data_IF_151952320235
#
_entry.id   IF_151952320235
#
_cell.length_a   1.000
_cell.length_b   1.000
_cell.length_c   1.000
_cell.angle_alpha   90.00
_cell.angle_beta   90.00
_cell.angle_gamma   90.00
#
_symmetry.space_group_name_H-M   'P 1'
#
loop_
_entity.id
_entity.type
_entity.pdbx_description
1 polymer ?
#
# COMPACT_ATOMS: atom_id res chain seq x y z
N UNK A 1 21.82 -17.43 -12.96
CA UNK A 1 20.82 -16.90 -12.66
C UNK A 1 20.42 -16.92 -14.32
N UNK A 2 19.44 -17.72 -14.63
CA UNK A 2 18.73 -17.85 -15.97
C UNK A 2 17.84 -16.06 -16.28
N UNK A 3 18.18 -15.32 -16.68
CA UNK A 3 17.10 -14.05 -17.11
C UNK A 3 16.09 -14.20 -18.10
N UNK A 4 15.13 -15.40 -18.17
CA UNK A 4 14.01 -14.98 -19.17
C UNK A 4 13.51 -14.01 -19.31
N UNK A 5 13.12 -13.54 -18.06
CA UNK A 5 12.47 -12.03 -18.21
C UNK A 5 12.86 -11.17 -19.17
N UNK A 6 11.58 -10.52 -19.99
CA UNK A 6 11.89 -9.98 -20.67
C UNK A 6 11.79 -8.04 -20.12
N UNK A 7 11.17 -8.04 -18.90
CA UNK A 7 11.10 -6.91 -17.87
C UNK A 7 11.92 -6.87 -16.64
N UNK A 8 12.23 -5.88 -16.04
CA UNK A 8 12.54 -5.82 -14.94
C UNK A 8 11.73 -4.88 -13.98
N UNK A 9 11.59 -5.51 -12.39
CA UNK A 9 10.62 -4.35 -12.21
C UNK A 9 11.83 -3.80 -11.13
N UNK A 10 11.24 -2.78 -9.99
CA UNK A 10 11.88 -2.30 -9.17
C UNK A 10 10.82 -2.41 -7.67
N UNK A 11 11.58 -2.35 -6.85
CA UNK A 11 11.15 -1.91 -5.22
C UNK A 11 12.44 -1.82 -4.24
N UNK A 12 11.81 -0.80 -3.26
CA UNK A 12 13.04 -0.54 -2.21
C UNK A 12 11.83 -0.33 -0.90
N UNK A 13 12.41 -0.53 -0.25
CA UNK A 13 11.68 -0.84 1.33
C UNK A 13 12.30 -0.23 2.33
N UNK A 14 11.70 0.43 3.30
CA UNK A 14 12.39 0.65 4.91
C UNK A 14 13.15 -0.22 5.62
N UNK A 15 14.47 -0.10 5.93
CA UNK A 15 15.19 -0.47 6.72
C UNK A 15 14.53 -1.75 8.34
N UNK A 16 13.96 -0.04 8.86
CA UNK A 16 12.98 0.14 10.00
C UNK A 16 11.76 -0.24 9.48
N UNK A 17 10.98 -1.03 10.61
CA UNK A 17 9.59 -1.31 11.21
C UNK A 17 8.88 -0.52 12.50
N UNK A 18 7.81 0.01 11.67
CA UNK A 18 6.96 0.81 12.39
C UNK A 18 5.19 0.17 12.85
N UNK A 19 5.15 0.57 14.07
CA UNK A 19 4.01 -0.12 14.45
C UNK A 19 2.81 1.08 14.43
N UNK A 20 3.34 2.33 14.69
CA UNK A 20 2.17 3.21 15.09
C UNK A 20 3.07 4.63 14.79
N UNK A 21 2.10 5.64 14.25
CA UNK A 21 2.38 7.10 13.63
C UNK A 21 2.01 7.35 12.46
N UNK A 22 2.33 8.56 11.76
CA UNK A 22 2.45 9.06 10.84
C UNK A 22 3.43 8.70 9.35
N UNK A 23 2.83 8.26 8.43
CA UNK A 23 3.25 8.27 7.50
C UNK A 23 2.97 9.87 6.22
N UNK A 24 3.67 10.38 5.67
CA UNK A 24 3.45 11.09 4.47
C UNK A 24 4.68 10.99 3.48
N UNK A 25 3.94 10.46 2.25
CA UNK A 25 4.83 10.35 0.78
C UNK A 25 4.05 11.41 -0.48
N UNK A 26 5.01 12.22 -0.56
CA UNK A 26 4.16 12.86 -1.77
C UNK A 26 5.07 12.86 -2.97
N UNK A 27 4.42 11.82 -3.64
CA UNK A 27 4.84 11.21 -4.85
C UNK A 27 3.62 11.22 -6.32
N UNK A 28 4.29 10.88 -7.54
CA UNK A 28 3.26 10.67 -8.72
C UNK A 28 3.61 9.58 -9.03
N UNK A 29 2.46 8.69 -9.47
CA UNK A 29 2.58 7.27 -9.97
C UNK A 29 2.58 7.08 -11.74
N UNK A 30 2.68 6.32 -12.55
CA UNK A 30 2.63 6.12 -13.79
C UNK A 30 1.24 5.46 -13.89
N UNK A 31 0.69 5.53 -15.58
CA UNK A 31 -0.88 5.06 -15.32
C UNK A 31 -0.98 4.76 -16.65
N UNK A 32 0.00 4.04 -17.13
CA UNK A 32 0.26 3.40 -18.52
C UNK A 32 -0.19 1.93 -18.48
N UNK A 33 -0.01 1.20 -19.59
CA UNK A 33 -1.17 0.12 -19.73
C UNK A 33 0.26 -0.73 -19.06
N UNK A 34 -0.36 -2.22 -18.29
CA UNK A 34 0.72 -2.86 -17.81
C UNK A 34 1.29 -2.94 -16.42
N UNK A 35 0.96 -1.54 -16.27
CA UNK A 35 2.03 -0.84 -14.93
C UNK A 35 1.22 -1.28 -13.41
N UNK A 36 1.82 -1.62 -12.29
CA UNK A 36 1.40 -1.59 -10.96
C UNK A 36 2.02 -1.35 -10.00
N UNK A 37 1.97 0.61 -10.05
CA UNK A 37 2.54 0.98 -8.80
C UNK A 37 1.81 1.12 -7.60
N UNK A 38 2.82 0.88 -6.60
CA UNK A 38 2.33 1.06 -5.12
C UNK A 38 2.94 1.30 -4.54
N UNK A 39 2.38 2.12 -3.20
CA UNK A 39 2.61 2.37 -2.06
C UNK A 39 2.12 1.82 -0.45
N UNK A 40 2.72 0.85 -0.17
CA UNK A 40 2.29 -0.07 0.69
C UNK A 40 2.90 -0.92 1.68
N UNK A 41 2.44 -1.11 3.04
CA UNK A 41 3.03 -1.46 4.26
C UNK A 41 2.64 -3.22 4.31
N UNK A 42 3.99 -3.72 4.82
CA UNK A 42 3.90 -4.88 5.24
C UNK A 42 4.40 -5.25 6.35
N UNK A 43 4.01 -6.30 6.89
CA UNK A 43 4.22 -6.80 8.34
C UNK A 43 5.39 -7.55 8.28
N UNK A 44 6.19 -7.83 9.41
CA UNK A 44 7.20 -7.93 9.74
C UNK A 44 6.74 -9.75 9.79
N UNK A 45 7.80 -10.42 10.23
CA UNK A 45 7.23 -11.89 10.53
C UNK A 45 6.24 -12.10 11.86
N UNK A 46 4.99 -12.58 11.83
CA UNK A 46 4.14 -11.98 13.41
C UNK A 46 3.38 -13.14 13.50
N UNK A 47 2.38 -13.16 14.25
CA UNK A 47 1.27 -13.88 15.14
C UNK A 47 0.87 -14.41 13.46
N UNK A 48 -0.31 -15.61 13.77
CA UNK A 48 -0.65 -16.67 12.68
C UNK A 48 -1.57 -15.95 11.74
N UNK A 49 -2.06 -14.82 12.26
CA UNK A 49 -2.62 -13.37 11.17
C UNK A 49 -1.53 -12.79 10.82
N UNK A 50 -1.19 -12.15 9.76
CA UNK A 50 -0.95 -10.85 9.75
C UNK A 50 -1.18 -9.91 8.27
N UNK A 51 -1.26 -8.62 8.77
CA UNK A 51 -1.99 -7.64 8.08
C UNK A 51 -0.91 -7.23 6.99
N UNK A 52 -1.51 -6.32 5.40
CA UNK A 52 -1.15 -5.90 4.71
C UNK A 52 -1.34 -4.32 4.53
N UNK A 53 -1.48 -3.25 4.22
CA UNK A 53 -1.72 -1.79 4.48
C UNK A 53 -1.66 -1.07 3.17
N UNK A 54 -2.19 -1.11 1.90
CA UNK A 54 -2.37 -0.26 0.69
C UNK A 54 -2.34 0.56 0.65
N UNK A 55 -1.55 1.70 0.68
CA UNK A 55 -1.80 2.76 0.75
C UNK A 55 -2.34 4.19 -0.62
N UNK A 56 -1.90 3.19 -1.71
CA UNK A 56 -1.96 3.32 -3.04
C UNK A 56 -1.73 2.41 -3.80
N UNK A 57 -2.82 1.55 -4.19
CA UNK A 57 -2.60 0.94 -5.69
C UNK A 57 -3.31 0.92 -6.98
N UNK A 58 -2.56 0.79 -7.98
CA UNK A 58 -3.39 1.46 -9.19
C UNK A 58 -2.73 0.12 -10.46
N UNK A 59 -3.30 -0.40 -11.20
CA UNK A 59 -3.18 -0.94 -12.35
C UNK A 59 -3.67 -0.25 -13.54
N UNK A 60 -2.50 -0.69 -14.63
CA UNK A 60 -2.68 0.16 -15.75
C UNK A 60 -4.51 -0.21 -16.60
N UNK A 61 -5.13 -0.67 -16.11
CA UNK A 61 -6.52 -1.03 -16.87
C UNK A 61 -7.34 0.12 -16.28
N UNK A 62 -6.65 0.65 -14.73
CA UNK A 62 -7.64 1.64 -14.15
C UNK A 62 -7.85 3.15 -15.53
N UNK A 63 -9.03 3.59 -14.57
CA UNK A 63 -9.08 5.20 -14.94
C UNK A 63 -7.77 5.83 -14.31
N UNK A 64 -7.39 7.25 -15.09
CA UNK A 64 -5.86 7.16 -14.23
C UNK A 64 -6.28 8.27 -13.41
N UNK A 65 -7.33 8.71 -13.02
CA UNK A 65 -8.38 9.27 -11.84
C UNK A 65 -9.00 8.59 -10.87
N UNK A 66 -8.52 7.33 -10.93
CA UNK A 66 -8.87 6.52 -9.45
C UNK A 66 -7.47 5.66 -9.31
N UNK A 67 -7.76 5.35 -7.99
CA UNK A 67 -6.49 4.19 -7.33
C UNK A 67 -7.72 3.67 -5.97
N UNK A 68 -6.92 2.64 -5.81
CA UNK A 68 -7.42 1.50 -4.36
C UNK A 68 -6.61 2.01 -3.48
N UNK A 69 -7.09 1.98 -2.39
CA UNK A 69 -6.60 1.93 -0.79
C UNK A 69 -7.26 0.24 -0.15
N UNK A 70 -6.34 -0.10 0.52
CA UNK A 70 -6.55 -1.51 1.14
C UNK A 70 -6.21 -1.63 2.15
N UNK A 71 -7.19 -2.73 2.80
CA UNK A 71 -6.21 -3.57 4.20
C UNK A 71 -6.49 -5.60 3.57
N UNK A 72 -5.20 -5.93 3.78
CA UNK A 72 -5.28 -7.11 3.53
C UNK A 72 -5.08 -7.63 5.25
N UNK A 73 -5.65 -9.32 4.91
CA UNK A 73 -5.33 -9.91 6.36
C UNK A 73 -4.88 -11.45 5.35
N UNK A 74 -4.00 -11.99 6.14
CA UNK A 74 -3.31 -13.23 5.81
C UNK A 74 -3.02 -14.13 6.55
N UNK A 75 -3.16 -15.44 6.71
CA UNK A 75 -2.82 -16.54 7.74
C UNK A 75 -4.38 -17.00 8.42
N UNK A 76 -4.32 -17.49 9.96
CA UNK A 76 -5.16 -17.90 10.40
C UNK A 76 -6.02 -17.14 11.34
N UNK A 77 -7.08 -16.90 10.98
CA UNK A 77 -8.62 -16.13 11.68
C UNK A 77 -9.48 -16.57 11.13
N UNK A 78 -10.45 -16.33 11.81
CA UNK A 78 -11.84 -16.43 11.49
C UNK A 78 -12.14 -17.93 11.35
N UNK A 79 -11.35 -18.67 12.54
CA UNK A 79 -11.31 -20.31 12.41
C UNK A 79 -10.91 -21.03 11.02
N UNK A 80 -10.68 -20.41 10.38
CA UNK A 80 -9.66 -21.00 9.30
C UNK A 80 -8.00 -20.43 8.91
N UNK A 81 -7.21 -21.62 8.54
CA UNK A 81 -6.30 -22.10 8.24
C UNK A 81 -6.18 -20.92 6.74
N UNK A 82 -4.58 -20.82 6.31
CA UNK A 82 -4.22 -19.62 5.70
C UNK A 82 -5.57 -18.93 4.58
N UNK A 83 -6.16 -18.43 5.42
CA UNK A 83 -7.47 -17.42 4.97
C UNK A 83 -6.45 -16.14 4.36
N UNK A 84 -7.75 -15.48 3.29
CA UNK A 84 -7.08 -14.21 3.05
C UNK A 84 -8.40 -13.65 2.90
N UNK A 85 -8.55 -12.19 3.24
CA UNK A 85 -9.55 -11.24 3.56
C UNK A 85 -9.20 -10.29 2.89
N UNK A 86 -9.41 -8.71 2.31
CA UNK A 86 -9.51 -7.85 1.19
C UNK A 86 -10.50 -6.87 1.91
N UNK A 87 -10.36 -5.76 2.03
CA UNK A 87 -11.50 -4.59 2.23
C UNK A 87 -10.88 -3.30 1.27
N UNK A 88 -10.90 -2.90 -0.08
CA UNK A 88 -10.36 -2.51 -0.50
C UNK A 88 -11.38 -1.11 -0.74
N UNK A 89 -11.00 -0.15 -0.71
CA UNK A 89 -11.79 0.94 -1.66
C UNK A 89 -11.37 1.80 -2.61
N UNK A 90 -11.92 2.13 -3.73
CA UNK A 90 -11.65 2.86 -4.70
C UNK A 90 -11.82 4.46 -4.67
N UNK A 91 -11.14 5.33 -4.78
CA UNK A 91 -10.48 6.65 -3.95
C UNK A 91 -10.03 7.10 -5.35
N UNK A 92 -11.56 8.28 -6.13
CA UNK A 92 -11.05 9.26 -7.13
C UNK A 92 -10.12 10.08 -6.72
N UNK A 93 -8.63 9.90 -7.48
CA UNK A 93 -7.45 11.00 -7.50
C UNK A 93 -7.17 10.49 -8.56
N UNK A 94 -6.73 11.74 -9.66
CA UNK A 94 -5.93 11.44 -10.73
C UNK A 94 -4.06 11.39 -10.15
N UNK A 95 -3.81 10.21 -9.90
CA UNK A 95 -2.42 9.56 -9.28
C UNK A 95 -1.26 10.04 -10.59
N UNK A 96 -1.30 10.82 -11.58
CA UNK A 96 -0.07 11.21 -12.53
C UNK A 96 0.16 12.37 -11.88
N UNK A 97 -0.44 12.90 -11.17
CA UNK A 97 0.11 14.14 -10.50
C UNK A 97 0.62 14.15 -9.55
N UNK A 98 1.48 15.02 -8.38
CA UNK A 98 1.93 14.57 -7.39
C UNK A 98 1.10 15.35 -6.51
N UNK A 99 0.47 14.45 -5.46
CA UNK A 99 -0.12 14.08 -3.89
C UNK A 99 0.38 13.89 -2.92
N UNK A 100 0.14 14.25 -2.12
CA UNK A 100 -0.01 13.59 -0.31
C UNK A 100 -0.32 12.76 0.07
N UNK A 101 -0.08 11.54 -0.15
CA UNK A 101 -0.37 9.82 0.59
C UNK A 101 -0.34 9.80 1.81
N UNK A 102 -1.32 9.85 2.52
CA UNK A 102 -1.21 9.78 4.44
C UNK A 102 -1.57 8.32 4.88
N UNK A 103 -0.46 7.49 5.18
CA UNK A 103 -1.14 6.91 6.28
C UNK A 103 -0.74 7.59 7.83
N UNK A 104 -2.32 7.08 8.92
CA UNK A 104 -1.57 7.31 10.11
C UNK A 104 -2.81 5.61 10.87
N UNK A 105 -1.10 5.16 11.51
CA UNK A 105 -1.51 3.70 12.29
C UNK A 105 -1.45 4.24 13.41
N UNK A 106 -2.96 4.45 14.12
CA UNK A 106 -3.27 4.39 15.49
C UNK A 106 -3.60 2.86 15.78
N UNK A 107 -3.65 3.20 17.55
CA UNK A 107 -3.97 2.15 17.97
C UNK A 107 -5.37 1.87 17.96
N UNK A 108 -5.74 0.50 17.19
CA UNK A 108 -7.15 0.26 17.06
C UNK A 108 -7.64 0.82 15.55
N UNK A 109 -7.13 1.70 15.12
CA UNK A 109 -7.27 2.53 13.70
C UNK A 109 -6.45 2.55 12.54
N UNK A 110 -6.42 2.79 11.70
CA UNK A 110 -5.74 3.30 10.59
C UNK A 110 -6.71 4.00 9.44
N UNK A 111 -6.27 5.28 9.53
CA UNK A 111 -6.75 6.46 8.07
C UNK A 111 -6.00 6.78 7.37
N UNK A 112 -6.38 6.71 6.23
CA UNK A 112 -6.14 6.86 4.78
C UNK A 112 -6.31 8.45 4.67
N UNK A 113 -5.52 9.18 3.70
CA UNK A 113 -5.84 10.68 3.72
C UNK A 113 -4.97 11.06 1.72
N UNK A 114 -5.52 11.61 1.37
CA UNK A 114 -4.97 12.18 0.27
C UNK A 114 -5.38 13.86 0.10
N UNK A 115 -4.30 14.57 -0.08
CA UNK A 115 -3.92 15.88 0.30
C UNK A 115 -4.81 16.70 1.28
N UNK A 116 -4.61 15.84 2.79
CA UNK A 116 -4.91 16.07 3.97
C UNK A 116 -6.39 15.95 4.19
N UNK A 117 -7.02 15.45 2.94
CA UNK A 117 -8.64 14.49 3.46
C UNK A 117 -8.51 13.25 3.58
N UNK A 118 -9.24 12.66 4.39
CA UNK A 118 -10.00 11.82 4.48
C UNK A 118 -10.59 10.67 3.81
N UNK A 119 -9.68 9.59 2.76
CA UNK A 119 -10.20 9.09 1.39
C UNK A 119 -11.16 7.68 2.32
N UNK A 120 -10.28 6.88 3.04
CA UNK A 120 -10.55 5.50 3.71
C UNK A 120 -10.37 5.29 5.44
N UNK A 121 -10.92 4.84 6.15
CA UNK A 121 -10.86 4.26 7.70
C UNK A 121 -11.19 3.34 8.35
N UNK A 122 -10.24 2.62 8.61
CA UNK A 122 -10.97 1.17 9.63
C UNK A 122 -10.14 0.91 10.79
N UNK A 123 -11.34 0.69 11.64
CA UNK A 123 -11.33 0.29 12.97
C UNK A 123 -11.15 -1.22 13.39
N UNK A 124 -10.68 -1.16 14.62
CA UNK A 124 -10.30 -2.91 15.09
C UNK A 124 -12.09 -3.51 15.12
N UNK A 125 -13.06 -3.05 15.02
CA UNK A 125 -14.31 -3.47 14.96
C UNK A 125 -14.83 -3.45 13.49
N UNK A 126 -14.31 -2.92 12.30
CA UNK A 126 -14.48 -2.62 10.87
C UNK A 126 -14.49 -4.01 10.57
N UNK A 127 -13.46 -5.17 10.90
CA UNK A 127 -12.70 -6.32 9.95
C UNK A 127 -12.44 -7.52 10.66
N UNK A 128 -12.40 -8.68 10.82
CA UNK A 128 -12.68 -9.98 11.21
C UNK A 128 -11.14 -10.21 12.73
N UNK A 129 -10.10 -9.60 11.83
CA UNK A 129 -8.92 -9.27 12.88
C UNK A 129 -8.52 -8.30 12.59
N UNK A 130 -7.61 -7.86 13.79
CA UNK A 130 -6.98 -6.71 13.85
C UNK A 130 -5.32 -7.22 14.18
N UNK A 131 -4.50 -7.46 13.17
CA UNK A 131 -3.32 -7.55 13.65
C UNK A 131 -2.26 -6.62 13.54
N UNK A 132 -2.96 -4.97 13.65
CA UNK A 132 -2.15 -4.10 13.57
C UNK A 132 -1.92 -3.16 14.54
N UNK A 133 -2.09 -3.56 15.60
CA UNK A 133 -1.56 -3.39 16.69
C UNK A 133 -0.83 -4.60 17.34
N UNK A 134 -0.52 -5.74 16.69
CA UNK A 134 0.38 -6.57 17.19
C UNK A 134 1.52 -6.98 16.70
N UNK A 135 1.86 -6.42 15.29
CA UNK A 135 3.15 -6.59 14.76
C UNK A 135 3.68 -4.97 14.35
N UNK A 136 4.57 -4.95 13.72
CA UNK A 136 5.02 -3.45 13.08
C UNK A 136 5.06 -3.86 11.35
N UNK A 137 5.30 -2.52 10.97
CA UNK A 137 5.18 -3.11 9.29
C UNK A 137 6.26 -2.21 8.93
N UNK A 138 6.81 -2.48 7.55
CA UNK A 138 7.56 -1.75 6.91
C UNK A 138 6.80 -0.86 6.05
N UNK A 139 7.57 0.20 5.43
CA UNK A 139 7.12 1.09 4.17
C UNK A 139 7.22 0.49 2.80
N UNK A 140 7.10 -0.45 1.98
CA UNK A 140 7.52 -0.25 0.70
C UNK A 140 7.17 0.32 -0.83
N UNK A 141 7.64 0.45 -1.40
CA UNK A 141 7.11 1.23 -2.51
C UNK A 141 7.77 0.42 -3.83
N UNK A 142 7.21 -0.07 -4.69
CA UNK A 142 6.94 -1.11 -5.65
C UNK A 142 6.58 -0.47 -7.34
N UNK A 143 7.39 -0.30 -8.09
CA UNK A 143 6.55 -0.36 -9.35
C UNK A 143 6.96 -1.87 -10.21
N UNK A 144 5.62 -2.59 -10.20
CA UNK A 144 5.51 -3.74 -11.03
C UNK A 144 4.85 -3.45 -12.69
N UNK A 145 5.51 -4.50 -13.60
CA UNK A 145 5.23 -4.44 -14.49
C UNK A 145 4.66 -5.56 -15.53
N UNK A 146 3.30 -6.02 -16.30
CA UNK A 146 2.25 -7.04 -16.39
C UNK A 146 2.05 -7.77 -15.43
N UNK A 147 2.15 -9.93 -15.63
CA UNK A 147 1.97 -10.63 -14.62
C UNK A 147 0.22 -10.10 -14.89
N UNK A 148 -0.50 -11.52 -14.35
CA UNK A 148 -1.75 -11.73 -14.64
C UNK A 148 -2.73 -10.52 -13.77
N UNK A 149 -2.34 -9.67 -12.83
CA UNK A 149 -3.47 -8.55 -12.59
C UNK A 149 -2.57 -7.13 -13.67
N UNK A 150 -2.10 -6.98 -13.22
CA UNK A 150 -1.81 -5.59 -14.19
C UNK A 150 -1.84 -6.13 -15.57
N UNK A 151 -0.89 -6.72 -16.32
CA UNK A 151 -1.21 -7.49 -17.92
C UNK A 151 -2.24 -7.70 -18.46
N UNK A 152 -3.62 -7.57 -16.74
CA UNK A 152 -4.99 -8.46 -18.05
C UNK A 152 -5.83 -6.83 -19.13
N UNK A 153 -4.94 -6.08 -18.73
CA UNK A 153 -5.42 -5.10 -20.12
C UNK A 153 -4.45 -4.69 -20.74
N UNK A 154 -3.47 -5.68 -21.12
CA UNK A 154 -2.53 -5.58 -22.20
C UNK A 154 -1.70 -4.78 -21.38
N UNK A 155 -0.11 -4.66 -22.24
CA UNK A 155 1.19 -3.98 -22.40
C UNK A 155 1.37 -2.77 -23.18
N UNK A 156 2.04 -1.82 -22.82
CA UNK A 156 2.46 -0.75 -23.41
C UNK A 156 4.24 -0.39 -23.45
N UNK A 157 4.99 -1.69 -23.85
CA UNK A 157 6.07 -1.97 -23.52
C UNK A 157 6.59 -0.72 -24.26
N UNK A 158 6.15 -0.21 -25.29
CA UNK A 158 6.58 1.40 -26.31
C UNK A 158 6.84 2.43 -25.42
N UNK A 159 6.07 2.04 -23.94
CA UNK A 159 5.90 3.45 -23.13
C UNK A 159 6.70 3.08 -21.86
N UNK A 160 8.20 2.06 -21.85
CA UNK A 160 8.89 1.86 -21.03
C UNK A 160 9.93 2.64 -21.17
N UNK A 161 11.14 2.50 -20.15
CA UNK A 161 10.69 2.64 -18.94
C UNK A 161 10.17 3.51 -17.84
N UNK A 162 9.27 2.68 -16.72
CA UNK A 162 8.35 3.85 -16.15
C UNK A 162 8.96 3.87 -15.34
N UNK A 163 8.37 5.03 -14.55
CA UNK A 163 9.00 5.18 -13.12
C UNK A 163 7.94 6.31 -12.17
N UNK A 164 7.49 5.83 -10.51
CA UNK A 164 6.55 6.48 -9.73
C UNK A 164 8.45 7.50 -9.09
N UNK A 165 7.83 8.71 -9.10
CA UNK A 165 8.35 9.86 -8.42
C UNK A 165 8.00 10.31 -7.27
N UNK A 166 8.94 10.34 -6.11
CA UNK A 166 8.66 10.33 -5.11
C UNK A 166 9.68 11.66 -4.52
N UNK A 167 8.84 12.53 -4.00
CA UNK A 167 9.14 14.08 -3.83
C UNK A 167 10.17 13.89 -2.50
N UNK A 168 8.99 13.17 -1.27
CA UNK A 168 9.76 12.72 -0.22
C UNK A 168 9.14 11.70 0.58
N UNK A 169 9.43 11.37 1.30
CA UNK A 169 9.25 10.36 2.87
C UNK A 169 8.90 10.95 3.95
N UNK A 170 8.23 11.20 4.92
CA UNK A 170 8.22 11.76 6.31
C UNK A 170 7.37 10.87 7.33
N UNK A 171 8.37 10.63 7.99
CA UNK A 171 7.56 10.16 9.39
C UNK A 171 7.46 10.66 10.85
N UNK A 172 6.40 10.66 11.42
CA UNK A 172 5.91 11.72 12.57
C UNK A 172 5.41 10.34 13.85
N UNK A 173 6.60 10.36 14.41
CA UNK A 173 5.85 9.53 16.04
C UNK A 173 4.82 9.59 16.33
N UNK A 174 3.79 9.03 17.04
CA UNK A 174 2.88 9.57 17.73
C UNK A 174 3.62 9.75 19.22
N UNK A 175 3.12 11.10 19.72
CA UNK A 175 3.98 11.78 21.28
C UNK A 175 3.34 10.51 21.74
N UNK A 176 3.89 10.38 23.38
CA UNK A 176 3.39 9.13 24.25
C UNK A 176 2.37 10.17 25.00
N UNK A 177 1.17 9.76 24.76
CA UNK A 177 0.25 10.72 25.89
C UNK A 177 1.61 10.18 27.23
N UNK A 178 2.16 11.06 28.08
CA UNK A 178 2.63 10.76 29.62
C UNK A 178 1.55 10.48 30.12
N UNK A 179 0.58 9.58 30.38
CA UNK A 179 -0.49 8.90 31.65
C UNK A 179 0.57 9.45 32.89
N UNK A 180 0.27 11.05 33.46
CA UNK A 180 0.79 11.24 35.12
C UNK A 180 -0.53 10.52 35.94
#
# INVERSE_FOLDING_TARGET
CIRDSLYTSGRIFTKQYFRYGKFEIKAKLPVTAGVWPALWFKANSGPACVGEIDLVEYIGCMKAEKMNVNVHLWGTFGGKKNNHKQYPRSVAVNISNYHIYTLEMLRGKLVFKVDGKVVYEVKKGDIEYWPFDETSYRLMIALSYGGTWAGSCGLADNSLPQSIKVDYVKYYRLKEECND
#
